data_IF_224859572208
#
_entry.id   IF_224859572208
#
_cell.length_a   1.000
_cell.length_b   1.000
_cell.length_c   1.000
_cell.angle_alpha   90.00
_cell.angle_beta   90.00
_cell.angle_gamma   90.00
#
_symmetry.space_group_name_H-M   'P 1'
#
loop_
_entity.id
_entity.type
_entity.pdbx_description
1 polymer ?
#
# COMPACT_ATOMS: atom_id res chain seq x y z
N UNK A 1 -13.44 14.36 -3.24
CA UNK A 1 -13.53 12.57 -3.52
C UNK A 1 -14.34 11.59 -2.87
N UNK A 2 -14.84 9.99 -3.46
CA UNK A 2 -15.52 9.88 -2.49
C UNK A 2 -14.52 8.64 -1.33
N UNK A 3 -14.83 8.49 -0.64
CA UNK A 3 -14.46 7.36 0.33
C UNK A 3 -14.69 6.26 0.62
N UNK A 4 -13.77 4.95 1.10
CA UNK A 4 -14.15 3.64 1.53
C UNK A 4 -13.85 3.66 2.90
N UNK A 5 -15.04 3.41 3.74
CA UNK A 5 -14.76 3.02 5.22
C UNK A 5 -13.63 1.88 5.38
N UNK A 6 -12.95 1.99 6.15
CA UNK A 6 -12.17 0.52 6.81
C UNK A 6 -12.71 -0.02 7.68
N UNK A 7 -11.92 -1.06 8.56
CA UNK A 7 -12.64 -1.73 9.61
C UNK A 7 -12.55 -1.41 10.70
N UNK A 8 -11.35 -0.09 10.72
CA UNK A 8 -11.55 0.72 12.48
C UNK A 8 -11.82 1.89 12.28
N UNK A 9 -13.27 2.07 11.45
CA UNK A 9 -14.30 3.12 11.53
C UNK A 9 -13.80 4.40 11.07
N UNK A 10 -12.09 4.26 10.33
CA UNK A 10 -11.48 5.38 9.65
C UNK A 10 -11.84 5.35 8.09
N UNK A 11 -11.13 6.16 6.92
CA UNK A 11 -11.52 6.26 5.58
C UNK A 11 -10.48 6.56 5.33
N UNK A 12 -10.71 5.90 3.60
CA UNK A 12 -9.58 5.99 2.80
C UNK A 12 -9.51 6.72 1.34
N UNK A 13 -9.05 7.34 0.61
CA UNK A 13 -9.51 8.08 -0.79
C UNK A 13 -10.10 6.71 -1.89
N UNK A 14 -11.21 6.47 -2.43
CA UNK A 14 -11.64 5.77 -3.13
C UNK A 14 -10.51 5.33 -4.65
N UNK A 15 -9.87 6.50 -4.94
CA UNK A 15 -8.94 6.81 -5.99
C UNK A 15 -7.79 7.12 -5.81
N UNK A 16 -6.61 6.75 -6.08
CA UNK A 16 -5.55 6.97 -5.88
C UNK A 16 -4.21 6.98 -7.22
N UNK A 17 -3.52 7.00 -6.87
CA UNK A 17 -2.06 7.15 -8.04
C UNK A 17 -1.23 6.07 -7.46
N UNK A 18 -0.90 5.33 -8.37
CA UNK A 18 0.22 4.45 -8.46
C UNK A 18 1.39 5.15 -8.78
N UNK A 19 2.84 4.34 -8.12
CA UNK A 19 4.12 4.71 -8.60
C UNK A 19 5.09 4.07 -9.19
N UNK A 20 4.65 2.80 -9.23
CA UNK A 20 4.92 1.39 -10.26
C UNK A 20 5.65 2.09 -11.22
N UNK A 21 6.85 1.76 -11.53
CA UNK A 21 8.21 2.14 -12.91
C UNK A 21 8.64 3.88 -12.26
N UNK A 22 7.65 3.93 -11.61
CA UNK A 22 8.23 5.76 -11.67
C UNK A 22 9.68 5.47 -11.12
N UNK A 23 10.75 6.62 -11.28
CA UNK A 23 12.45 6.50 -10.85
C UNK A 23 13.36 5.43 -11.67
N UNK A 24 12.67 5.20 -12.75
CA UNK A 24 14.06 3.86 -13.37
C UNK A 24 14.35 4.79 -14.32
N UNK A 25 14.08 5.86 -14.77
CA UNK A 25 14.58 6.79 -15.90
C UNK A 25 14.73 8.70 -15.43
N UNK A 26 16.30 8.44 -14.75
CA UNK A 26 16.32 9.89 -14.38
C UNK A 26 16.15 11.40 -15.18
N UNK A 27 15.92 11.19 -16.16
CA UNK A 27 15.53 12.48 -17.14
C UNK A 27 13.79 12.21 -17.21
N UNK A 28 13.52 11.56 -16.48
CA UNK A 28 11.72 11.98 -16.34
C UNK A 28 11.11 11.70 -14.66
N UNK A 29 11.90 12.03 -13.85
CA UNK A 29 12.06 12.38 -12.48
C UNK A 29 11.42 13.84 -11.93
N UNK A 30 11.75 14.77 -12.36
CA UNK A 30 10.69 16.27 -12.74
C UNK A 30 9.37 15.94 -12.84
N UNK A 31 9.38 15.28 -14.58
CA UNK A 31 8.06 15.03 -14.87
C UNK A 31 7.22 14.09 -14.19
N UNK A 32 7.35 13.31 -13.50
CA UNK A 32 6.70 12.26 -12.82
C UNK A 32 6.39 13.00 -11.30
N UNK A 33 7.10 13.73 -10.62
CA UNK A 33 7.29 14.56 -9.55
C UNK A 33 5.49 15.60 -10.19
N UNK A 34 5.47 16.34 -11.12
CA UNK A 34 4.88 17.27 -11.78
C UNK A 34 3.71 16.74 -11.79
N UNK A 35 3.41 15.04 -12.43
CA UNK A 35 2.53 14.79 -12.69
C UNK A 35 1.75 14.02 -11.51
N UNK A 36 2.52 13.30 -10.53
CA UNK A 36 1.97 13.26 -9.03
C UNK A 36 1.04 14.54 -8.54
N UNK A 37 1.97 15.82 -8.07
CA UNK A 37 1.31 17.17 -7.71
C UNK A 37 0.03 17.29 -8.65
N UNK A 38 0.22 17.31 -9.71
CA UNK A 38 -0.93 17.80 -10.16
C UNK A 38 -2.37 17.05 -10.28
N UNK A 39 -2.14 15.24 -9.98
CA UNK A 39 -2.80 14.34 -9.71
C UNK A 39 -3.75 14.57 -8.39
N UNK A 40 -2.57 15.03 -7.17
CA UNK A 40 -3.31 16.04 -6.00
C UNK A 40 -4.51 17.03 -5.96
N UNK A 41 -3.60 17.62 -7.07
CA UNK A 41 -4.57 19.19 -6.88
C UNK A 41 -5.95 19.11 -7.89
N UNK A 42 -6.42 17.90 -8.56
CA UNK A 42 -7.19 17.13 -8.89
C UNK A 42 -7.92 16.27 -8.09
N UNK A 43 -7.23 16.27 -6.53
CA UNK A 43 -8.02 15.21 -5.60
C UNK A 43 -7.40 13.94 -5.46
N UNK A 44 -6.92 13.63 -6.08
CA UNK A 44 -6.37 11.95 -5.98
C UNK A 44 -5.35 11.83 -4.88
N UNK A 45 -5.72 11.93 -3.84
CA UNK A 45 -4.73 12.68 -2.52
C UNK A 45 -3.97 10.63 -1.65
N UNK A 46 -4.99 9.77 -2.49
CA UNK A 46 -3.91 8.77 -1.92
C UNK A 46 -3.01 8.19 -3.15
N UNK A 47 -1.52 8.44 -2.56
CA UNK A 47 -0.74 7.67 -3.26
C UNK A 47 -0.09 6.40 -2.95
N UNK A 48 0.34 5.43 -4.20
CA UNK A 48 0.86 4.04 -3.57
C UNK A 48 2.03 4.37 -4.01
N UNK A 49 2.77 3.46 -3.30
CA UNK A 49 4.09 3.45 -3.44
C UNK A 49 4.92 2.13 -2.76
N UNK A 50 5.97 1.89 -2.96
CA UNK A 50 6.90 0.20 -2.09
C UNK A 50 8.63 1.21 -1.98
N UNK A 51 8.92 -0.04 -0.98
CA UNK A 51 10.42 0.28 -0.94
C UNK A 51 11.15 -0.27 -2.27
N UNK A 52 10.54 -1.33 -2.76
CA UNK A 52 11.40 -1.89 -4.00
C UNK A 52 10.92 -1.18 -5.09
N UNK A 53 10.01 -0.09 -5.78
CA UNK A 53 9.66 0.80 -6.48
C UNK A 53 11.23 1.47 -7.32
N UNK A 54 11.83 0.95 -7.82
CA UNK A 54 13.53 1.75 -8.69
C UNK A 54 14.41 1.96 -7.64
N UNK A 55 14.28 0.97 -6.38
CA UNK A 55 14.96 0.98 -5.22
C UNK A 55 14.88 2.04 -4.45
N UNK A 56 13.71 2.54 -4.04
CA UNK A 56 13.29 3.56 -2.90
C UNK A 56 12.48 5.24 -4.00
N UNK A 57 13.21 5.23 -4.97
CA UNK A 57 13.48 6.45 -5.95
C UNK A 57 11.89 6.48 -6.09
N UNK A 58 11.00 5.92 -6.42
CA UNK A 58 9.36 6.26 -6.29
C UNK A 58 8.62 6.54 -5.37
N UNK A 59 9.05 5.87 -3.69
CA UNK A 59 8.94 6.71 -2.73
C UNK A 59 9.70 8.26 -2.89
N UNK A 60 10.96 8.42 -2.85
CA UNK A 60 11.26 10.00 -3.12
C UNK A 60 10.43 10.77 -4.23
N UNK A 61 10.39 10.70 -5.42
CA UNK A 61 9.35 11.04 -6.06
C UNK A 61 7.82 11.54 -5.14
N UNK A 62 7.27 9.92 -4.64
CA UNK A 62 5.99 10.81 -3.91
C UNK A 62 6.04 11.88 -3.01
N UNK A 63 7.26 11.76 -1.75
CA UNK A 63 7.77 12.72 -1.48
C UNK A 63 8.10 13.90 -1.80
N UNK A 64 8.44 14.18 -2.88
CA UNK A 64 8.84 15.25 -3.47
C UNK A 64 7.93 16.16 -3.91
N UNK A 65 6.71 15.20 -4.28
CA UNK A 65 5.26 15.71 -4.80
C UNK A 65 4.36 15.72 -4.26
N UNK A 66 4.50 15.32 -2.53
CA UNK A 66 3.67 15.56 -1.60
C UNK A 66 3.85 16.82 -0.70
N UNK A 67 5.26 17.65 -0.66
CA UNK A 67 5.67 18.09 0.34
C UNK A 67 5.24 19.51 0.16
N UNK A 68 4.36 19.86 -0.92
CA UNK A 68 3.86 20.72 -0.77
C UNK A 68 2.54 21.14 -0.70
N UNK A 69 1.71 19.85 0.10
CA UNK A 69 0.56 19.87 0.46
C UNK A 69 0.01 19.46 2.21
N UNK A 70 -0.58 19.96 2.73
CA UNK A 70 -0.50 19.58 4.06
C UNK A 70 -0.85 17.98 3.91
N UNK A 71 0.46 17.82 5.27
CA UNK A 71 0.59 15.83 5.43
C UNK A 71 -1.07 15.32 5.40
N UNK A 72 -1.78 15.84 6.48
CA UNK A 72 -2.88 15.42 6.42
C UNK A 72 -4.05 15.11 5.53
N UNK A 73 -3.99 16.24 4.79
CA UNK A 73 -4.73 16.12 3.44
C UNK A 73 -4.51 14.75 2.38
N UNK A 74 -3.16 13.95 2.42
CA UNK A 74 -2.79 13.34 1.72
C UNK A 74 -2.96 11.74 2.38
N UNK A 75 -3.21 10.65 1.57
CA UNK A 75 -3.21 9.39 2.59
C UNK A 75 -1.94 8.24 1.70
N UNK A 76 -1.50 8.00 2.32
CA UNK A 76 0.37 7.92 1.92
C UNK A 76 -0.09 5.89 1.71
N UNK A 77 -0.04 4.98 0.84
CA UNK A 77 -0.20 3.45 1.14
C UNK A 77 1.70 3.58 0.19
N UNK A 78 2.03 2.50 1.55
CA UNK A 78 3.60 1.60 1.66
C UNK A 78 3.91 0.67 1.01
N UNK A 79 4.55 -0.07 0.84
CA UNK A 79 4.91 -1.72 1.12
C UNK A 79 5.98 -2.19 1.56
N UNK A 80 6.30 -3.05 2.27
CA UNK A 80 7.42 -3.64 2.67
C UNK A 80 7.32 -5.01 1.86
N UNK A 81 8.92 -5.33 1.39
CA UNK A 81 9.24 -6.80 0.45
C UNK A 81 9.02 -7.80 1.81
N UNK A 82 8.62 -8.79 1.23
CA UNK A 82 8.81 -9.82 2.35
C UNK A 82 10.12 -10.31 2.83
N UNK A 83 11.00 -10.37 2.57
CA UNK A 83 12.23 -10.44 3.02
C UNK A 83 12.81 -9.61 4.21
N UNK A 84 11.99 -8.55 3.99
CA UNK A 84 12.20 -7.29 5.30
C UNK A 84 11.15 -7.21 6.32
N UNK A 85 10.48 -8.06 6.19
CA UNK A 85 9.16 -7.86 6.70
C UNK A 85 9.34 -8.64 8.16
N UNK A 86 10.69 -9.28 8.70
CA UNK A 86 10.96 -9.67 10.08
C UNK A 86 11.31 -8.87 10.94
N UNK A 87 11.38 -9.20 12.49
CA UNK A 87 11.77 -8.03 13.42
C UNK A 87 12.86 -7.43 13.33
N UNK A 88 13.52 -8.32 12.49
CA UNK A 88 15.47 -7.78 12.09
C UNK A 88 15.19 -6.56 11.10
N UNK A 89 14.54 -6.48 10.38
CA UNK A 89 14.51 -5.57 9.40
C UNK A 89 13.46 -4.38 9.15
N UNK A 90 12.50 -4.97 9.25
CA UNK A 90 10.70 -3.99 9.44
C UNK A 90 11.32 -2.71 9.68
N UNK A 91 12.03 -2.53 10.43
CA UNK A 91 12.06 -0.84 11.85
C UNK A 91 12.72 -0.12 10.82
N UNK A 92 14.24 -1.00 9.77
CA UNK A 92 14.66 -0.06 9.35
C UNK A 92 14.26 0.11 7.75
N UNK A 93 13.55 -0.37 7.56
CA UNK A 93 12.92 -0.65 5.85
C UNK A 93 11.91 0.86 6.30
N UNK A 94 11.21 0.85 7.08
CA UNK A 94 10.16 1.90 7.69
C UNK A 94 10.60 3.28 7.71
N UNK A 95 12.03 3.00 8.50
CA UNK A 95 12.39 4.39 8.98
C UNK A 95 13.32 4.53 7.13
N UNK A 96 13.86 4.13 6.87
CA UNK A 96 13.94 4.04 5.44
C UNK A 96 13.08 4.76 4.30
N UNK A 97 12.30 3.95 4.39
CA UNK A 97 10.79 4.66 3.38
C UNK A 97 10.26 6.34 3.92
N UNK A 98 10.01 6.42 5.35
CA UNK A 98 9.73 7.43 6.21
C UNK A 98 10.71 8.58 5.49
N UNK A 99 12.12 8.30 5.83
CA UNK A 99 13.15 9.35 5.50
C UNK A 99 12.58 9.65 4.24
N UNK A 100 12.64 8.77 2.80
CA UNK A 100 12.59 8.63 1.32
C UNK A 100 11.71 9.64 1.16
N UNK A 101 10.44 9.10 1.76
CA UNK A 101 8.99 9.76 1.60
C UNK A 101 9.40 11.57 2.47
N UNK A 102 9.92 11.32 3.52
CA UNK A 102 10.12 12.90 3.82
C UNK A 102 9.05 13.13 5.07
N UNK A 103 8.82 12.20 5.55
CA UNK A 103 6.90 11.97 6.41
C UNK A 103 7.68 11.61 7.88
N UNK A 104 6.69 11.76 8.38
CA UNK A 104 6.77 11.24 10.09
C UNK A 104 5.88 9.83 10.49
N UNK A 105 5.05 9.56 9.47
CA UNK A 105 4.08 8.11 9.61
C UNK A 105 3.68 8.24 8.23
N UNK A 106 3.08 6.42 8.23
CA UNK A 106 2.82 6.09 6.90
C UNK A 106 1.07 5.89 7.70
N UNK A 107 0.37 6.44 6.33
CA UNK A 107 -1.33 5.87 6.20
C UNK A 107 -1.70 4.60 6.44
N UNK A 108 -1.15 4.02 5.54
CA UNK A 108 -1.03 2.35 5.25
C UNK A 108 0.24 1.44 4.51
N UNK A 109 0.20 0.86 5.70
CA UNK A 109 1.95 -0.28 5.11
C UNK A 109 1.64 -1.41 5.15
N UNK A 110 2.16 -2.24 3.85
CA UNK A 110 1.36 -3.31 3.60
C UNK A 110 2.59 -4.53 3.45
N UNK A 111 2.38 -5.82 3.93
CA UNK A 111 3.03 -6.95 3.14
C UNK A 111 3.16 -6.65 1.53
N UNK A 112 3.46 -6.62 1.11
CA UNK A 112 3.94 -6.50 -0.51
C UNK A 112 3.43 -7.83 -1.10
N UNK A 113 4.19 -9.04 -0.60
CA UNK A 113 3.32 -10.71 -0.98
C UNK A 113 3.92 -11.54 0.27
N UNK A 114 3.27 -12.94 0.12
CA UNK A 114 3.40 -13.04 1.67
C UNK A 114 5.15 -14.08 1.26
N UNK A 115 5.32 -14.84 0.45
CA UNK A 115 6.19 -15.40 0.03
C UNK A 115 6.42 -16.51 1.34
N UNK A 116 7.92 -16.32 2.01
CA UNK A 116 8.32 -17.03 3.24
C UNK A 116 7.69 -16.51 4.60
N UNK A 117 7.11 -15.29 4.78
CA UNK A 117 6.82 -14.22 5.95
C UNK A 117 6.41 -15.42 6.84
N UNK A 118 6.78 -15.65 8.25
CA UNK A 118 6.16 -15.38 8.95
C UNK A 118 4.86 -14.61 9.35
N UNK A 119 3.78 -14.71 9.05
CA UNK A 119 2.87 -14.29 9.06
C UNK A 119 2.73 -13.37 11.13
N UNK A 120 2.98 -14.35 11.91
CA UNK A 120 2.82 -14.25 13.04
C UNK A 120 3.73 -12.74 13.55
N UNK A 121 5.04 -13.18 12.69
CA UNK A 121 5.79 -11.60 13.28
C UNK A 121 5.62 -11.18 12.66
N UNK A 122 4.99 -10.63 11.05
CA UNK A 122 4.35 -9.77 10.54
C UNK A 122 3.28 -9.03 11.20
N UNK A 123 2.13 -9.85 11.79
CA UNK A 123 1.79 -8.92 12.19
C UNK A 123 2.09 -8.49 13.70
N UNK A 124 2.78 -9.03 14.84
CA UNK A 124 3.52 -8.57 15.36
C UNK A 124 4.08 -7.13 15.26
N UNK A 125 4.99 -7.20 14.07
CA UNK A 125 6.04 -6.32 13.92
C UNK A 125 4.88 -4.62 13.85
N UNK A 126 3.81 -5.36 12.23
CA UNK A 126 3.29 -3.88 11.79
C UNK A 126 2.00 -3.69 13.17
N UNK A 127 1.60 -4.40 14.35
CA UNK A 127 1.44 -3.77 15.43
C UNK A 127 1.89 -2.94 16.32
N UNK A 128 3.58 -3.25 16.44
CA UNK A 128 4.12 -2.24 16.85
C UNK A 128 4.52 -1.15 16.08
N UNK A 129 4.31 -0.89 14.94
CA UNK A 129 5.22 0.06 14.33
C UNK A 129 4.14 0.92 14.40
N UNK A 130 2.63 0.54 14.39
CA UNK A 130 1.42 1.42 14.68
C UNK A 130 1.42 1.98 15.93
N UNK A 131 1.82 1.36 17.13
CA UNK A 131 2.12 1.42 18.41
C UNK A 131 3.00 2.99 18.52
N UNK A 132 3.98 2.96 17.86
CA UNK A 132 4.95 3.68 17.85
C UNK A 132 4.37 5.02 16.67
N UNK A 133 3.40 4.68 16.42
CA UNK A 133 3.18 5.93 15.50
C UNK A 133 3.46 6.38 14.00
N UNK A 134 4.21 5.46 13.56
CA UNK A 134 5.41 5.02 12.22
C UNK A 134 4.12 4.64 11.04
N UNK A 135 3.04 4.41 11.81
CA UNK A 135 2.09 3.71 10.42
C UNK A 135 1.11 4.08 11.08
N UNK A 136 -0.42 3.72 10.25
CA UNK A 136 -1.69 4.79 11.25
C UNK A 136 -2.23 3.15 10.90
N UNK A 137 -2.46 2.00 10.25
CA UNK A 137 -2.53 0.93 9.92
C UNK A 137 -1.82 -0.04 8.82
N UNK A 138 -2.26 -1.23 9.08
CA UNK A 138 -1.18 -2.31 8.26
C UNK A 138 -2.42 -3.00 7.15
N UNK A 139 -1.93 -3.64 6.32
CA UNK A 139 -2.79 -4.81 5.24
C UNK A 139 -1.79 -5.70 4.39
N UNK A 140 -2.15 -6.33 3.74
CA UNK A 140 -1.29 -7.25 3.03
C UNK A 140 -1.51 -6.71 1.23
N UNK A 141 -0.79 -7.47 0.57
CA UNK A 141 -0.73 -7.22 -1.15
C UNK A 141 -0.77 -8.88 -1.56
N UNK A 142 -1.59 -9.07 -3.03
CA UNK A 142 -1.45 -10.50 -3.06
C UNK A 142 -1.81 -11.45 -2.66
N UNK A 143 -2.85 -11.11 -1.28
CA UNK A 143 -2.63 -12.41 -0.56
C UNK A 143 -4.22 -12.99 -1.36
N UNK A 144 -4.28 -14.54 -1.46
CA UNK A 144 -5.74 -15.15 -1.64
C UNK A 144 -6.28 -15.87 -0.89
N UNK A 145 -7.48 -16.43 -0.95
CA UNK A 145 -8.40 -17.18 0.57
C UNK A 145 -7.45 -17.65 1.24
N UNK A 146 -6.71 -18.76 0.95
CA UNK A 146 -5.67 -19.54 2.06
C UNK A 146 -4.91 -18.73 2.53
N UNK A 147 -4.13 -18.13 2.28
CA UNK A 147 -3.46 -16.66 2.61
C UNK A 147 -3.88 -16.03 3.44
N UNK A 148 -5.33 -15.42 3.32
CA UNK A 148 -6.16 -14.44 4.38
C UNK A 148 -6.43 -15.17 5.59
N UNK A 149 -6.76 -16.47 5.32
CA UNK A 149 -7.38 -17.67 6.12
C UNK A 149 -6.09 -18.12 6.84
N UNK A 150 -4.89 -18.15 6.63
CA UNK A 150 -3.71 -18.49 7.58
C UNK A 150 -3.42 -17.11 8.54
N UNK A 151 -3.38 -16.03 7.70
CA UNK A 151 -3.03 -14.84 8.28
C UNK A 151 -4.55 -14.37 9.92
N UNK A 152 -5.48 -15.06 9.26
CA UNK A 152 -6.60 -14.92 10.38
C UNK A 152 -6.64 -15.72 11.36
N UNK A 153 -5.84 -16.66 11.39
CA UNK A 153 -5.36 -18.20 12.49
C UNK A 153 -3.82 -17.68 13.35
N UNK A 154 -3.24 -16.33 12.92
CA UNK A 154 -2.58 -15.99 13.87
C UNK A 154 -2.81 -14.83 14.82
N UNK A 155 -2.12 -14.74 16.13
CA UNK A 155 -2.50 -13.73 16.62
C UNK A 155 -2.50 -11.87 15.90
N UNK A 156 -3.86 -11.09 16.35
CA UNK A 156 -3.92 -9.85 15.63
C UNK A 156 -3.59 -9.91 13.99
N UNK A 157 -3.81 -10.83 13.65
CA UNK A 157 -3.89 -11.37 12.08
C UNK A 157 -4.90 -10.47 11.56
N UNK A 158 -6.70 -10.91 11.81
CA UNK A 158 -7.77 -10.44 11.68
C UNK A 158 -7.82 -8.62 12.00
N UNK A 159 -6.60 -7.97 13.02
CA UNK A 159 -6.36 -6.35 12.43
C UNK A 159 -6.17 -5.94 10.79
N UNK A 160 -6.12 -6.73 10.08
CA UNK A 160 -5.34 -6.10 8.78
C UNK A 160 -6.92 -5.86 7.82
N UNK A 161 -6.45 -4.54 7.59
CA UNK A 161 -7.41 -3.17 7.13
C UNK A 161 -7.83 -3.23 5.95
N UNK A 162 -7.01 -3.90 5.06
CA UNK A 162 -6.69 -3.93 3.31
C UNK A 162 -6.27 -5.19 2.98
N UNK A 163 -6.70 -5.48 1.48
CA UNK A 163 -5.83 -6.65 0.78
C UNK A 163 -5.74 -5.60 -0.66
N UNK A 164 -4.08 -5.88 -1.31
CA UNK A 164 -4.20 -4.91 -2.00
C UNK A 164 -3.99 -6.12 -3.31
N UNK A 165 -5.02 -6.12 -4.56
CA UNK A 165 -5.32 -7.27 -5.14
C UNK A 165 -5.15 -6.57 -6.90
N UNK A 166 -4.50 -7.56 -7.39
CA UNK A 166 -4.73 -7.46 -9.35
C UNK A 166 -6.14 -7.42 -9.73
N UNK A 167 -6.69 -6.37 -10.21
CA UNK A 167 -8.59 -6.57 -10.44
C UNK A 167 -8.13 -5.66 -11.36
N UNK A 168 -9.16 -5.95 -12.59
CA UNK A 168 -9.57 -5.27 -13.61
C UNK A 168 -10.43 -6.07 -14.20
N UNK A 169 -10.90 -5.61 -15.69
CA UNK A 169 -11.60 -6.16 -16.60
C UNK A 169 -10.88 -7.14 -17.42
N UNK A 170 -9.76 -7.25 -17.86
CA UNK A 170 -9.25 -8.00 -18.11
C UNK A 170 -8.68 -9.65 -17.20
N UNK A 171 -8.80 -8.98 -15.88
CA UNK A 171 -8.18 -9.77 -14.76
C UNK A 171 -9.38 -9.57 -13.35
N UNK A 172 -9.94 -10.93 -13.48
CA UNK A 172 -11.05 -10.83 -12.30
C UNK A 172 -10.76 -12.41 -11.44
N UNK A 173 -9.66 -12.65 -11.77
CA UNK A 173 -9.56 -14.40 -10.52
C UNK A 173 -9.92 -14.02 -9.62
N UNK A 174 -9.88 -12.75 -8.63
CA UNK A 174 -10.38 -12.29 -7.06
C UNK A 174 -11.93 -12.81 -7.16
N UNK A 175 -12.61 -12.54 -8.57
CA UNK A 175 -14.25 -12.59 -7.98
C UNK A 175 -15.05 -14.48 -7.87
N UNK A 176 -13.61 -15.37 -8.32
CA UNK A 176 -14.19 -16.93 -7.65
C UNK A 176 -14.94 -17.16 -6.42
N UNK A 177 -13.97 -16.26 -5.55
CA UNK A 177 -13.62 -16.75 -3.96
C UNK A 177 -13.17 -15.98 -3.15
N UNK A 178 -12.30 -14.65 -3.18
CA UNK A 178 -11.70 -13.59 -2.38
C UNK A 178 -12.81 -12.54 -2.43
N UNK A 179 -13.46 -12.10 -3.06
CA UNK A 179 -14.15 -11.08 -3.08
C UNK A 179 -15.20 -11.58 -1.99
N UNK A 180 -16.12 -12.40 -2.05
CA UNK A 180 -16.72 -13.04 -1.18
C UNK A 180 -16.22 -12.98 0.24
N UNK A 181 -15.02 -14.00 0.47
CA UNK A 181 -14.34 -13.88 1.53
C UNK A 181 -14.06 -12.56 2.20
N UNK A 182 -13.65 -12.03 1.72
CA UNK A 182 -13.03 -10.28 2.13
C UNK A 182 -14.55 -9.70 2.62
N UNK A 183 -15.45 -9.74 1.92
CA UNK A 183 -16.57 -9.04 2.10
C UNK A 183 -17.45 -9.53 3.35
N UNK A 184 -17.75 -11.05 3.27
CA UNK A 184 -17.83 -11.99 4.36
C UNK A 184 -16.99 -11.11 5.63
N UNK A 185 -15.65 -10.88 5.99
CA UNK A 185 -15.08 -10.70 6.60
C UNK A 185 -14.83 -9.26 7.07
N UNK A 186 -15.77 -8.20 6.35
CA UNK A 186 -15.28 -7.05 6.13
C UNK A 186 -13.76 -6.09 5.70
N UNK A 187 -13.37 -6.91 5.34
CA UNK A 187 -11.57 -6.62 4.94
C UNK A 187 -12.56 -6.40 3.14
N UNK A 188 -11.95 -4.95 3.25
CA UNK A 188 -12.08 -4.38 2.02
C UNK A 188 -10.45 -4.43 0.80
N UNK A 189 -10.82 -4.76 -0.31
CA UNK A 189 -9.93 -4.63 -1.61
C UNK A 189 -9.05 -3.51 -2.31
N UNK A 190 -7.95 -2.88 -2.01
CA UNK A 190 -7.39 -2.32 -3.23
C UNK A 190 -7.03 -2.65 -4.38
N UNK A 191 -7.76 -2.13 -5.51
CA UNK A 191 -7.57 -2.86 -6.80
C UNK A 191 -5.89 -1.76 -7.41
N UNK A 192 -5.06 -2.74 -7.55
CA UNK A 192 -4.04 -2.13 -8.39
C UNK A 192 -4.07 -1.95 -9.94
N UNK A 193 -3.90 -1.80 -10.77
CA UNK A 193 -3.37 -1.99 -12.35
C UNK A 193 -4.83 -1.70 -12.90
N UNK A 194 -5.91 -1.39 -12.27
CA UNK A 194 -7.45 -1.17 -12.66
C UNK A 194 -7.78 -1.08 -13.93
N UNK A 195 -6.48 0.00 -14.77
CA UNK A 195 -7.27 0.14 -16.03
C UNK A 195 -5.92 -0.72 -16.73
N UNK A 196 -5.20 -1.37 -16.14
CA UNK A 196 -4.68 -2.74 -17.35
C UNK A 196 -3.35 -2.37 -17.46
N UNK A 197 -2.56 -1.31 -17.03
CA UNK A 197 -1.43 -0.81 -17.24
C UNK A 197 -1.21 -0.07 -18.80
N UNK A 198 -2.27 0.26 -19.53
CA UNK A 198 -2.33 0.94 -20.28
C UNK A 198 -2.09 -0.27 -21.66
N UNK A 199 -2.50 -1.69 -21.50
CA UNK A 199 -1.59 -2.59 -22.33
C UNK A 199 -2.88 -3.78 -22.56
N UNK A 200 -3.34 -4.03 -21.29
CA UNK A 200 -4.26 -5.46 -21.25
C UNK A 200 -5.93 -4.69 -21.36
N UNK A 201 -6.10 -3.26 -22.17
CA UNK A 201 -7.66 -3.32 -22.47
C UNK A 201 -7.67 -2.29 -23.46
N UNK A 202 -6.45 -2.88 -24.81
CA UNK A 202 -6.34 -2.71 -25.95
C UNK A 202 -6.41 -3.83 -26.70
#
# INVERSE_FOLDING_TARGET
MKQVYLPDGSSMPQLGQGTWQMGEDDNKYEREIAGLRHGIELGMTLIDTAEMYADGKAENIAGNAAKTFARESLYICDKVYPKNADRKHIYSSVERSLKLLGMDYIDLYLLHWREDADLAEVAYCMEDLKDRGWIRRWGVSNFDVDDMEDLWKVPDGNKCTVNQVLYNLGTRGIEYDLLDWQREKGVPFMAYSPVGQAGALT
#
